data_IF_360647309565
#
_entry.id   IF_360647309565
#
_cell.length_a   1.000
_cell.length_b   1.000
_cell.length_c   1.000
_cell.angle_alpha   90.00
_cell.angle_beta   90.00
_cell.angle_gamma   90.00
#
_symmetry.space_group_name_H-M   'P 1'
#
loop_
_entity.id
_entity.type
_entity.pdbx_description
1 polymer ?
#
# COMPACT_ATOMS: atom_id res chain seq x y z
N UNK A 1 -6.99 2.10 4.19
CA UNK A 1 -7.28 3.58 4.13
C UNK A 1 -7.01 4.75 5.35
N UNK A 2 -7.26 4.32 6.48
CA UNK A 2 -6.20 5.30 7.78
C UNK A 2 -4.95 5.89 7.84
N UNK A 3 -4.12 4.75 7.64
CA UNK A 3 -2.70 4.57 7.47
C UNK A 3 -2.43 5.56 5.95
N UNK A 4 -3.09 5.43 5.21
CA UNK A 4 -2.75 6.16 4.00
C UNK A 4 -3.21 7.67 4.44
N UNK A 5 -3.95 8.13 5.45
CA UNK A 5 -4.74 9.27 5.67
C UNK A 5 -3.42 9.48 6.68
N UNK A 6 -2.98 9.25 7.74
CA UNK A 6 -1.73 9.18 8.41
C UNK A 6 -0.53 9.86 7.78
N UNK A 7 -0.19 8.77 6.76
CA UNK A 7 0.85 9.09 6.13
C UNK A 7 1.20 10.14 4.91
N UNK A 8 -0.32 10.84 4.48
CA UNK A 8 -0.61 12.07 3.82
C UNK A 8 -0.05 13.52 4.47
N UNK A 9 -0.21 12.98 5.61
CA UNK A 9 0.50 14.42 6.71
C UNK A 9 2.24 14.50 6.43
N UNK A 10 2.85 13.48 6.18
CA UNK A 10 3.95 13.41 5.86
C UNK A 10 4.43 14.04 4.92
N UNK A 11 3.65 14.48 4.03
CA UNK A 11 3.77 15.75 2.31
C UNK A 11 4.72 14.31 1.65
N UNK A 12 4.95 13.12 1.75
CA UNK A 12 5.79 12.43 0.78
C UNK A 12 7.05 11.96 1.68
N UNK A 13 7.01 11.89 2.86
CA UNK A 13 7.87 11.39 3.94
C UNK A 13 7.40 10.42 4.74
N UNK A 14 8.69 9.61 5.24
CA UNK A 14 7.76 8.68 5.98
C UNK A 14 7.69 9.08 7.44
N UNK A 15 6.26 8.48 7.74
CA UNK A 15 6.07 8.52 9.36
C UNK A 15 5.45 7.88 9.77
N UNK A 16 6.12 7.99 11.79
CA UNK A 16 5.94 6.80 12.14
C UNK A 16 4.05 6.82 12.89
N UNK A 17 3.59 5.53 12.47
CA UNK A 17 1.85 5.41 12.97
C UNK A 17 2.06 3.99 13.49
N UNK A 18 2.12 4.06 14.90
CA UNK A 18 2.43 2.69 16.50
C UNK A 18 3.67 2.21 15.86
N UNK A 19 3.91 0.80 15.51
CA UNK A 19 4.95 0.06 14.97
C UNK A 19 5.53 -0.12 13.89
N UNK A 20 4.66 1.20 12.53
CA UNK A 20 4.74 1.20 11.70
C UNK A 20 5.75 2.26 11.00
N UNK A 21 6.06 2.30 9.76
CA UNK A 21 6.71 3.91 9.29
C UNK A 21 5.86 3.56 7.95
N UNK A 22 5.33 4.39 7.42
CA UNK A 22 4.03 4.74 6.84
C UNK A 22 4.51 5.57 5.65
N UNK A 23 4.76 5.85 4.65
CA UNK A 23 4.97 6.43 3.26
C UNK A 23 3.87 6.72 2.21
N UNK A 24 3.52 7.70 2.08
CA UNK A 24 2.46 8.18 1.09
C UNK A 24 2.25 8.94 0.29
N UNK A 25 2.76 8.45 -0.77
CA UNK A 25 3.58 9.20 -2.59
C UNK A 25 1.93 9.10 -3.43
N UNK A 26 2.12 10.92 -3.81
CA UNK A 26 0.83 10.96 -4.68
C UNK A 26 1.61 10.98 -5.71
N UNK A 27 0.94 10.49 -7.16
CA UNK A 27 1.55 10.97 -8.62
C UNK A 27 -0.09 11.57 -9.07
N UNK A 28 -0.13 12.40 -10.09
CA UNK A 28 -0.63 12.80 -10.82
C UNK A 28 -1.38 11.97 -11.76
N UNK A 29 -2.56 11.72 -11.60
CA UNK A 29 -3.77 11.07 -12.79
C UNK A 29 -4.76 9.91 -12.04
N UNK A 30 -5.08 9.76 -12.55
CA UNK A 30 -6.25 8.23 -12.99
C UNK A 30 -6.23 7.03 -13.26
N UNK A 31 -6.14 5.84 -12.43
CA UNK A 31 -6.23 4.63 -12.93
C UNK A 31 -7.43 4.21 -12.99
N UNK A 32 -7.76 3.47 -14.01
CA UNK A 32 -8.98 2.87 -14.36
C UNK A 32 -8.82 2.00 -13.91
N UNK A 33 -10.18 0.90 -13.08
CA UNK A 33 -10.41 -0.52 -13.23
C UNK A 33 -10.13 -1.28 -13.91
N UNK A 34 -9.18 -2.51 -13.90
CA UNK A 34 -9.30 -3.26 -15.44
C UNK A 34 -10.54 -3.96 -15.36
N UNK A 35 -11.67 -3.80 -14.42
CA UNK A 35 -12.85 -4.63 -14.60
C UNK A 35 -14.24 -3.46 -14.84
N UNK A 36 -13.36 -2.22 -15.38
CA UNK A 36 -14.59 -1.24 -15.87
C UNK A 36 -15.52 -0.94 -14.61
N UNK A 37 -15.26 -0.77 -13.51
CA UNK A 37 -16.35 -0.06 -12.68
C UNK A 37 -15.90 1.04 -11.83
N UNK A 38 -15.04 1.65 -11.92
CA UNK A 38 -14.09 3.07 -11.67
C UNK A 38 -12.69 3.35 -11.84
N UNK A 39 -12.91 4.66 -11.58
CA UNK A 39 -11.17 5.40 -11.56
C UNK A 39 -10.31 5.68 -10.27
N UNK A 40 -9.75 5.75 -10.07
CA UNK A 40 -8.76 5.87 -8.77
C UNK A 40 -7.33 6.55 -8.72
N UNK A 41 -6.95 7.29 -7.61
CA UNK A 41 -6.11 8.23 -7.81
C UNK A 41 -4.51 7.09 -8.01
N UNK A 42 -3.80 7.78 -8.76
CA UNK A 42 -2.41 6.92 -9.27
C UNK A 42 -1.53 7.17 -7.56
N UNK A 43 -1.93 6.61 -6.75
CA UNK A 43 -1.09 7.33 -5.61
C UNK A 43 -0.39 5.62 -5.18
N UNK A 44 -0.05 5.52 -4.36
CA UNK A 44 1.00 4.51 -3.76
C UNK A 44 1.40 4.77 -1.78
N UNK A 45 1.09 3.75 -1.34
CA UNK A 45 1.14 3.70 0.65
C UNK A 45 2.35 3.26 0.12
N UNK A 46 3.76 2.93 0.80
CA UNK A 46 4.62 1.96 1.71
C UNK A 46 4.29 1.64 3.12
N UNK A 47 4.22 0.79 3.93
CA UNK A 47 3.87 0.14 4.99
C UNK A 47 4.84 -0.93 4.91
N UNK A 48 6.30 -0.44 6.36
CA UNK A 48 6.80 -1.27 6.76
C UNK A 48 7.30 -1.31 8.25
N UNK A 49 7.56 -2.23 9.06
CA UNK A 49 8.09 -2.15 10.48
C UNK A 49 8.82 -0.63 10.81
N UNK A 50 8.82 -0.44 12.26
CA UNK A 50 9.88 0.74 12.23
C UNK A 50 11.17 0.17 12.53
N UNK A 51 11.45 -1.22 12.91
CA UNK A 51 12.37 -1.84 13.37
C UNK A 51 13.35 -1.97 12.07
N UNK A 52 12.55 -2.33 10.72
CA UNK A 52 13.07 -2.59 9.48
C UNK A 52 13.84 -1.74 8.67
N UNK A 53 15.63 -1.47 8.33
CA UNK A 53 15.72 -0.42 7.79
C UNK A 53 15.00 -0.41 6.13
N UNK A 54 14.99 0.82 5.61
CA UNK A 54 14.27 0.62 3.96
C UNK A 54 15.33 -0.49 2.87
N UNK A 55 16.33 -0.19 2.85
CA UNK A 55 17.37 -0.77 2.24
C UNK A 55 17.35 -2.41 2.12
N UNK A 56 17.08 -2.49 3.67
CA UNK A 56 16.71 -4.44 3.96
C UNK A 56 14.96 -4.86 3.25
N UNK A 57 14.39 -4.07 3.23
CA UNK A 57 13.03 -4.19 2.74
C UNK A 57 12.13 -5.32 1.86
N UNK A 58 12.31 -5.88 1.52
CA UNK A 58 11.67 -6.27 -0.53
C UNK A 58 9.57 -6.00 -0.27
N UNK A 59 9.61 -5.69 -1.10
CA UNK A 59 7.97 -5.21 -1.67
C UNK A 59 7.39 -6.82 -1.53
N UNK A 60 6.41 -6.27 -0.84
CA UNK A 60 5.30 -7.75 -0.86
C UNK A 60 6.25 -9.08 -0.02
N UNK A 61 7.09 -8.73 0.75
CA UNK A 61 7.48 -9.52 1.54
C UNK A 61 7.90 -9.18 2.70
N UNK A 62 8.57 -7.66 3.14
CA UNK A 62 8.58 -7.29 4.46
C UNK A 62 7.69 -5.73 4.69
N UNK A 63 7.88 -5.53 3.10
CA UNK A 63 7.05 -3.85 3.19
C UNK A 63 5.49 -3.94 2.07
N UNK A 64 4.53 -3.81 2.35
CA UNK A 64 3.19 -3.37 1.77
C UNK A 64 3.41 -2.36 0.94
N UNK A 65 2.86 -2.66 -0.23
CA UNK A 65 3.16 -1.36 -1.12
C UNK A 65 1.20 -1.46 -1.27
N UNK A 66 0.53 -0.47 -1.49
CA UNK A 66 -0.68 -0.42 -2.05
C UNK A 66 -0.99 1.24 -2.39
N UNK A 67 -2.32 0.54 -3.18
CA UNK A 67 -3.05 2.01 -3.67
C UNK A 67 -4.45 2.02 -3.41
N UNK A 68 -5.31 3.16 -3.48
CA UNK A 68 -6.76 3.05 -3.47
C UNK A 68 -7.02 1.72 -4.83
N UNK A 69 -6.37 2.18 -5.72
CA UNK A 69 -6.99 0.60 -7.09
C UNK A 69 -6.58 -0.72 -6.02
N UNK A 70 -5.52 -0.71 -5.82
CA UNK A 70 -5.20 -2.44 -5.01
C UNK A 70 -6.69 -2.62 -4.34
N UNK A 71 -6.62 -1.39 -3.11
CA UNK A 71 -7.97 -1.63 -1.94
C UNK A 71 -9.37 -2.19 -2.81
N UNK A 72 -9.46 -1.67 -3.80
CA UNK A 72 -10.59 -1.65 -4.46
C UNK A 72 -10.86 -3.02 -5.16
N UNK A 73 -9.46 -3.50 -6.17
CA UNK A 73 -9.46 -4.44 -6.03
C UNK A 73 -9.88 -5.82 -5.73
N UNK A 74 -9.18 -6.00 -4.01
CA UNK A 74 -9.32 -6.84 -2.96
C UNK A 74 -10.69 -6.96 -2.82
N UNK A 75 -11.24 -5.56 -2.39
CA UNK A 75 -12.68 -5.23 -2.11
C UNK A 75 -13.72 -5.48 -2.51
N UNK A 76 -13.40 -5.71 -3.81
CA UNK A 76 -14.56 -5.56 -4.84
C UNK A 76 -14.97 -6.71 -5.90
N UNK A 77 -13.53 -7.44 -5.91
CA UNK A 77 -12.94 -8.41 -7.08
C UNK A 77 -12.26 -9.22 -6.12
N UNK A 78 -11.82 -9.68 -4.86
CA UNK A 78 -11.22 -10.93 -4.63
C UNK A 78 -9.90 -11.06 -4.96
N UNK A 79 -9.52 -10.03 -5.58
CA UNK A 79 -8.52 -9.77 -6.11
C UNK A 79 -7.29 -9.37 -5.58
N UNK A 80 -5.62 -10.12 -4.84
CA UNK A 80 -5.18 -9.70 -4.47
C UNK A 80 -3.85 -9.50 -5.44
N UNK A 81 -4.16 -8.94 -6.73
CA UNK A 81 -2.77 -8.82 -7.84
C UNK A 81 -2.56 -9.78 -8.14
N UNK A 82 -1.45 -9.89 -8.85
CA UNK A 82 -0.45 -11.07 -9.50
C UNK A 82 0.69 -11.04 -8.60
N UNK A 83 1.27 -12.33 -8.48
CA UNK A 83 2.40 -12.73 -7.93
C UNK A 83 3.00 -12.09 -8.47
N UNK A 84 4.84 -11.39 -8.00
CA UNK A 84 5.63 -10.85 -8.10
C UNK A 84 5.63 -9.11 -8.64
N UNK A 85 4.37 -8.90 -8.18
CA UNK A 85 3.85 -7.34 -7.97
C UNK A 85 4.37 -6.64 -6.62
N UNK A 86 4.92 -5.90 -6.95
CA UNK A 86 4.66 -4.61 -5.73
C UNK A 86 3.54 -4.00 -4.75
N UNK A 87 2.47 -4.12 -5.86
CA UNK A 87 0.95 -3.94 -4.95
C UNK A 87 0.22 -4.49 -4.90
N UNK A 88 1.56 -5.99 -4.66
CA UNK A 88 0.40 -7.54 -4.70
C UNK A 88 -0.20 -7.55 -2.90
N UNK A 89 -1.61 -7.35 -2.53
CA UNK A 89 -2.18 -7.75 -1.22
C UNK A 89 -1.91 -8.97 -0.71
N UNK A 90 -0.52 -9.52 -0.64
CA UNK A 90 0.02 -10.64 0.17
C UNK A 90 -0.79 -10.53 1.39
N UNK A 91 -2.02 -11.45 2.02
CA UNK A 91 -2.70 -12.17 3.04
C UNK A 91 -1.88 -12.25 4.22
N UNK A 92 -0.50 -13.06 4.17
CA UNK A 92 0.01 -13.24 5.37
C UNK A 92 0.93 -11.90 5.62
N UNK A 93 1.38 -11.01 4.68
CA UNK A 93 1.79 -9.76 5.14
C UNK A 93 1.19 -8.64 6.03
N UNK A 94 -0.01 -8.67 5.00
CA UNK A 94 -1.13 -7.95 5.84
C UNK A 94 -1.63 -8.58 7.23
N UNK A 95 -1.93 -9.65 7.56
CA UNK A 95 -1.81 -10.54 8.95
C UNK A 95 -0.95 -10.19 9.87
N UNK A 96 0.59 -9.81 8.86
CA UNK A 96 2.20 -9.69 10.15
C UNK A 96 1.99 -8.56 10.48
N UNK A 97 1.55 -7.51 9.43
CA UNK A 97 1.57 -6.02 9.90
C UNK A 97 0.75 -5.21 10.40
N UNK A 98 -0.56 -5.72 10.32
CA UNK A 98 -1.81 -5.55 10.63
C UNK A 98 -2.66 -5.49 11.81
N UNK A 99 -2.52 -6.96 12.33
CA UNK A 99 -2.82 -7.94 13.34
C UNK A 99 -1.67 -8.71 14.55
#
# INVERSE_FOLDING_TARGET
>A
EELQRKGEAGLGEPITVGKLLVQSGDARGMLPCPWGDGFFHKNAVSVRPVDVPLDSCVEGEDMLIYSELSVHLLRVHHFCQGRGSPFRLEPSLIKRLLF
#
